data_IF_492655089288
#
_entry.id   IF_492655089288
#
_cell.length_a   1.000
_cell.length_b   1.000
_cell.length_c   1.000
_cell.angle_alpha   90.00
_cell.angle_beta   90.00
_cell.angle_gamma   90.00
#
_symmetry.space_group_name_H-M   'P 1'
#
loop_
_entity.id
_entity.type
_entity.pdbx_description
1 polymer ?
#
# COMPACT_ATOMS: atom_id res chain seq x y z
N UNK A 1 21.41 -9.51 -39.17
CA UNK A 1 21.98 -8.81 -38.27
C UNK A 1 20.99 -8.48 -37.01
N UNK A 2 21.60 -8.57 -36.06
CA UNK A 2 21.04 -9.07 -34.69
C UNK A 2 20.01 -8.25 -34.52
N UNK A 3 18.94 -8.79 -33.69
CA UNK A 3 17.85 -8.52 -33.00
C UNK A 3 18.50 -7.74 -31.44
N UNK A 4 17.54 -6.76 -31.43
CA UNK A 4 18.44 -6.22 -30.12
C UNK A 4 17.68 -6.35 -28.88
N UNK A 5 18.74 -6.75 -27.65
CA UNK A 5 17.92 -7.59 -27.01
C UNK A 5 17.34 -6.88 -25.78
N UNK A 6 15.94 -6.58 -25.89
CA UNK A 6 14.60 -6.28 -24.86
C UNK A 6 15.61 -5.84 -23.50
N UNK A 7 16.00 -4.86 -23.11
CA UNK A 7 16.10 -4.43 -21.66
C UNK A 7 14.83 -3.25 -21.36
N UNK A 8 13.76 -4.64 -20.53
CA UNK A 8 12.88 -4.28 -19.72
C UNK A 8 13.85 -3.97 -18.27
N UNK A 9 13.87 -3.12 -17.99
CA UNK A 9 14.48 -2.63 -16.66
C UNK A 9 14.23 -3.10 -16.08
N UNK A 10 14.10 -3.63 -14.57
CA UNK A 10 12.90 -3.85 -13.70
C UNK A 10 13.25 -3.05 -12.48
N UNK A 11 11.80 -2.30 -12.74
CA UNK A 11 11.61 -1.04 -12.28
C UNK A 11 12.20 -0.58 -10.32
N UNK A 12 12.31 -1.74 -10.04
CA UNK A 12 12.60 -1.77 -8.38
C UNK A 12 13.12 -2.80 -7.88
N UNK A 13 13.75 -3.02 -6.60
CA UNK A 13 14.12 -4.25 -6.38
C UNK A 13 13.50 -4.96 -5.48
N UNK A 14 13.76 -6.47 -5.12
CA UNK A 14 12.66 -7.34 -4.83
C UNK A 14 12.01 -6.39 -3.48
N UNK A 15 10.45 -6.99 -3.41
CA UNK A 15 9.88 -6.59 -2.53
C UNK A 15 9.84 -7.12 -1.46
N UNK A 16 9.90 -5.94 -0.39
CA UNK A 16 9.58 -6.78 1.10
C UNK A 16 8.12 -7.39 1.36
N UNK A 17 8.24 -8.42 2.52
CA UNK A 17 6.85 -8.94 2.84
C UNK A 17 6.66 -7.80 4.01
N UNK A 18 5.19 -7.13 3.73
CA UNK A 18 4.65 -6.32 5.18
C UNK A 18 3.72 -6.35 4.77
N UNK A 19 3.41 -7.09 6.46
CA UNK A 19 2.01 -7.45 7.20
C UNK A 19 1.39 -6.08 7.97
N UNK A 20 0.18 -5.45 7.12
CA UNK A 20 -0.36 -4.41 7.90
C UNK A 20 -1.97 -5.10 8.31
N UNK A 21 -2.52 -4.50 9.79
CA UNK A 21 -3.70 -4.82 10.10
C UNK A 21 -4.78 -3.70 9.23
N UNK A 22 -5.50 -3.92 8.55
CA UNK A 22 -6.31 -3.43 7.98
C UNK A 22 -8.17 -2.81 8.31
N UNK A 23 -8.75 -1.81 8.57
CA UNK A 23 -9.79 -1.26 8.69
C UNK A 23 -10.51 -1.56 7.90
N UNK A 24 -11.32 -2.46 7.55
CA UNK A 24 -12.92 -1.62 6.71
C UNK A 24 -13.86 -1.02 7.40
N UNK A 25 -14.18 0.23 6.54
CA UNK A 25 -14.94 1.28 6.84
C UNK A 25 -16.28 0.73 6.61
N UNK A 26 -17.19 0.84 7.17
CA UNK A 26 -18.63 0.47 6.75
C UNK A 26 -19.45 1.24 6.91
N UNK A 27 -19.45 2.63 7.31
CA UNK A 27 -20.40 3.96 7.33
C UNK A 27 -19.57 5.36 6.98
N UNK A 28 -20.11 5.98 6.34
CA UNK A 28 -19.56 7.53 5.94
C UNK A 28 -19.18 8.44 7.44
N UNK A 29 -18.19 8.84 7.32
CA UNK A 29 -17.88 9.96 8.59
C UNK A 29 -16.56 10.81 8.06
N UNK A 30 -16.56 11.68 8.70
CA UNK A 30 -15.70 13.04 8.11
C UNK A 30 -15.64 13.62 9.97
N UNK A 31 -14.11 13.60 10.26
CA UNK A 31 -14.05 14.41 11.80
C UNK A 31 -14.89 13.56 12.99
N UNK A 32 -14.42 12.54 12.47
CA UNK A 32 -15.15 11.70 13.73
C UNK A 32 -14.63 11.57 14.53
N UNK A 33 -14.62 11.73 16.07
CA UNK A 33 -14.34 11.61 17.10
C UNK A 33 -13.43 10.12 17.52
N UNK A 34 -12.77 10.11 18.09
CA UNK A 34 -11.92 9.21 18.32
C UNK A 34 -12.61 7.93 19.10
N UNK A 35 -13.63 8.20 20.40
CA UNK A 35 -14.26 7.31 21.23
C UNK A 35 -15.42 7.46 19.77
N UNK A 36 -15.80 7.95 19.42
CA UNK A 36 -16.94 7.31 18.08
C UNK A 36 -16.76 6.18 17.07
N UNK A 37 -15.31 6.47 16.59
CA UNK A 37 -14.36 5.46 15.56
C UNK A 37 -15.14 4.07 15.46
N UNK A 38 -15.20 3.15 16.36
CA UNK A 38 -15.30 2.29 16.68
C UNK A 38 -16.78 2.06 15.63
N UNK A 39 -17.98 2.97 15.93
CA UNK A 39 -19.10 3.09 15.37
C UNK A 39 -19.28 3.12 13.94
N UNK A 40 -18.18 2.96 13.35
CA UNK A 40 -17.77 3.56 11.35
C UNK A 40 -16.95 1.94 11.39
N UNK A 41 -16.57 1.36 11.85
CA UNK A 41 -15.75 0.19 11.54
C UNK A 41 -16.69 -0.75 11.01
N UNK A 42 -16.62 -1.58 10.08
CA UNK A 42 -17.28 -2.68 9.11
C UNK A 42 -16.52 -4.01 10.41
N UNK A 43 -15.59 -4.21 9.85
CA UNK A 43 -14.64 -4.96 10.45
C UNK A 43 -13.23 -4.83 10.04
N UNK A 44 -11.92 -6.11 10.57
CA UNK A 44 -10.67 -5.83 9.86
C UNK A 44 -9.97 -7.40 9.10
N UNK A 45 -8.96 -6.87 8.30
CA UNK A 45 -8.79 -7.78 7.74
C UNK A 45 -7.19 -7.59 7.44
N UNK A 46 -6.25 -8.81 7.16
CA UNK A 46 -4.66 -8.62 6.72
C UNK A 46 -4.79 -8.14 5.68
N UNK A 47 -3.43 -6.96 5.38
CA UNK A 47 -3.23 -6.12 4.17
C UNK A 47 -1.81 -6.71 3.71
N UNK A 48 -1.63 -6.73 2.62
CA UNK A 48 -0.11 -6.76 2.59
C UNK A 48 0.29 -5.20 1.51
N UNK A 49 0.82 -4.65 2.11
CA UNK A 49 1.18 -3.02 2.42
C UNK A 49 2.32 -3.03 0.94
N UNK A 50 2.50 -3.91 0.13
CA UNK A 50 3.35 -3.82 -1.06
C UNK A 50 3.98 -2.10 -1.35
N UNK A 51 5.52 -2.25 -1.00
CA UNK A 51 6.02 -0.15 -1.41
C UNK A 51 7.01 -0.99 -2.09
N UNK A 52 7.21 -0.12 -3.08
CA UNK A 52 8.68 -0.10 -3.56
C UNK A 52 9.67 1.04 -3.27
N UNK A 53 10.29 0.66 -1.52
CA UNK A 53 10.85 1.86 -0.95
C UNK A 53 11.92 2.38 -1.88
N UNK A 54 12.61 1.90 -2.49
CA UNK A 54 13.86 2.76 -3.14
C UNK A 54 13.33 3.87 -4.44
N UNK A 55 12.07 3.43 -5.08
CA UNK A 55 10.89 4.71 -5.85
C UNK A 55 10.55 5.41 -4.78
N UNK A 56 9.90 5.07 -3.30
CA UNK A 56 8.99 5.76 -2.49
C UNK A 56 10.43 7.24 -1.41
N UNK A 57 11.61 7.04 -1.20
CA UNK A 57 12.57 7.54 -1.16
C UNK A 57 12.94 9.04 -1.96
N UNK A 58 12.40 8.36 -3.60
CA UNK A 58 13.19 9.31 -4.47
C UNK A 58 12.07 10.49 -4.36
N UNK A 59 10.82 9.66 -4.22
CA UNK A 59 9.75 10.51 -4.94
C UNK A 59 9.35 11.85 -3.87
N UNK A 60 9.81 11.63 -2.59
CA UNK A 60 9.60 12.56 -1.41
C UNK A 60 7.57 12.63 -1.38
N UNK A 61 7.45 11.69 -1.15
CA UNK A 61 5.86 11.18 -0.75
C UNK A 61 6.08 11.40 0.93
#
# INVERSE_FOLDING_TARGET
MTCLPSLAKSMHKRLPIMRALAVVIGRKGKNILASEARKHIFGYTILNDVSARDIQFKDKQ
#
